data_IF_972471835292
#
_entry.id   IF_972471835292
#
_cell.length_a   1.000
_cell.length_b   1.000
_cell.length_c   1.000
_cell.angle_alpha   90.00
_cell.angle_beta   90.00
_cell.angle_gamma   90.00
#
_symmetry.space_group_name_H-M   'P 1'
#
loop_
_entity.id
_entity.type
_entity.pdbx_description
1 polymer ?
#
# COMPACT_ATOMS: atom_id res chain seq x y z
N UNK A 1 17.89 19.43 -41.85
CA UNK A 1 18.77 18.06 -41.81
C UNK A 1 18.24 17.45 -40.16
N UNK A 2 17.24 16.39 -39.83
CA UNK A 2 16.91 15.70 -38.76
C UNK A 2 17.82 15.51 -38.29
N UNK A 3 18.38 15.69 -37.09
CA UNK A 3 19.80 14.78 -36.33
C UNK A 3 19.09 13.82 -35.97
N UNK A 4 19.78 12.43 -36.71
CA UNK A 4 18.99 11.18 -36.03
C UNK A 4 19.44 10.85 -34.43
N UNK A 5 18.30 10.62 -33.72
CA UNK A 5 18.94 10.02 -32.27
C UNK A 5 20.03 9.30 -32.04
N UNK A 6 20.98 9.25 -31.53
CA UNK A 6 21.97 8.40 -31.27
C UNK A 6 20.98 7.12 -30.29
N UNK A 7 21.50 5.35 -30.55
CA UNK A 7 20.98 4.51 -29.73
C UNK A 7 21.03 4.69 -28.36
N UNK A 8 22.06 5.76 -27.91
CA UNK A 8 22.43 6.37 -25.94
C UNK A 8 21.11 7.19 -25.70
N UNK A 9 20.46 7.76 -26.66
CA UNK A 9 19.21 8.81 -26.36
C UNK A 9 18.37 8.12 -26.29
N UNK A 10 18.13 7.02 -27.27
CA UNK A 10 16.72 6.60 -27.45
C UNK A 10 16.87 5.60 -26.09
N UNK A 11 17.99 5.06 -25.57
CA UNK A 11 17.76 4.14 -24.11
C UNK A 11 17.74 5.28 -23.05
N UNK A 12 18.14 6.59 -23.15
CA UNK A 12 18.01 7.62 -21.90
C UNK A 12 16.41 8.10 -21.71
N UNK A 13 15.90 8.07 -23.03
CA UNK A 13 14.22 8.54 -23.07
C UNK A 13 13.79 7.55 -22.69
N UNK A 14 13.57 5.96 -23.30
CA UNK A 14 12.94 5.53 -22.73
C UNK A 14 12.63 4.75 -21.16
N UNK A 15 14.65 5.04 -20.27
CA UNK A 15 14.65 5.22 -19.50
C UNK A 15 13.45 5.48 -18.22
N UNK A 16 13.70 6.88 -18.91
CA UNK A 16 12.61 8.48 -18.43
C UNK A 16 11.45 8.27 -18.16
N UNK A 17 10.90 8.15 -19.55
CA UNK A 17 9.69 7.75 -19.93
C UNK A 17 9.13 6.43 -18.99
N UNK A 18 9.58 5.22 -18.81
CA UNK A 18 9.29 4.31 -18.03
C UNK A 18 9.05 4.45 -16.58
N UNK A 19 10.46 4.94 -16.37
CA UNK A 19 10.21 5.17 -14.57
C UNK A 19 9.96 6.36 -14.28
N UNK A 20 9.78 7.32 -14.88
CA UNK A 20 8.69 8.21 -14.10
C UNK A 20 7.07 8.11 -14.30
N UNK A 21 6.94 7.14 -15.56
CA UNK A 21 5.20 6.52 -14.63
C UNK A 21 5.44 5.15 -13.95
N UNK A 22 6.07 4.91 -13.97
CA UNK A 22 6.57 3.74 -12.23
C UNK A 22 6.50 4.79 -10.85
N UNK A 23 7.07 5.80 -10.63
CA UNK A 23 7.00 6.41 -10.05
C UNK A 23 5.96 6.83 -9.29
N UNK A 24 5.16 7.67 -10.11
CA UNK A 24 3.92 7.73 -10.03
C UNK A 24 2.56 7.14 -9.68
N UNK A 25 2.76 6.00 -10.07
CA UNK A 25 1.86 4.55 -10.06
C UNK A 25 2.37 4.15 -8.99
N UNK A 26 3.47 3.88 -7.88
CA UNK A 26 3.81 3.75 -7.32
C UNK A 26 3.42 5.09 -5.77
N UNK A 27 3.45 6.31 -6.22
CA UNK A 27 2.86 7.27 -5.40
C UNK A 27 1.40 7.11 -5.32
N UNK A 28 0.81 6.95 -6.04
CA UNK A 28 -0.37 6.64 -5.82
C UNK A 28 -1.57 5.40 -5.06
N UNK A 29 -0.59 4.33 -5.59
CA UNK A 29 -1.07 3.34 -4.79
C UNK A 29 0.00 3.35 -3.22
N UNK A 30 0.53 4.26 -3.11
CA UNK A 30 0.92 4.89 -1.67
C UNK A 30 -0.05 5.42 -0.98
N UNK A 31 -0.58 6.23 -1.57
CA UNK A 31 -1.15 7.12 -1.20
C UNK A 31 -2.71 6.41 -1.08
N UNK A 32 -3.24 5.61 -1.72
CA UNK A 32 -4.08 4.55 -1.43
C UNK A 32 -4.05 4.01 -0.36
N UNK A 33 -2.92 2.91 -0.41
CA UNK A 33 -2.58 2.25 0.87
C UNK A 33 -2.48 2.66 2.15
N UNK A 34 -2.07 4.22 2.12
CA UNK A 34 -2.31 5.18 3.20
C UNK A 34 -3.70 5.64 3.90
N UNK A 35 -4.87 5.50 2.83
CA UNK A 35 -5.76 5.33 3.28
C UNK A 35 -6.68 4.00 3.62
N UNK A 36 -6.67 3.00 3.39
CA UNK A 36 -6.90 1.71 3.64
C UNK A 36 -6.28 1.55 5.08
N UNK A 37 -5.11 1.81 5.63
CA UNK A 37 -4.55 1.89 6.72
C UNK A 37 -5.04 2.62 8.03
N UNK A 38 -5.69 3.68 7.47
CA UNK A 38 -6.51 4.60 8.45
C UNK A 38 -8.49 4.30 8.49
N UNK A 39 -8.71 3.85 7.26
CA UNK A 39 -10.00 3.05 7.40
C UNK A 39 -9.67 1.80 8.34
N UNK A 40 -8.29 1.07 7.84
CA UNK A 40 -8.24 -0.33 9.06
C UNK A 40 -8.65 -0.03 10.54
N UNK A 41 -7.89 1.01 10.74
CA UNK A 41 -7.86 1.52 12.21
C UNK A 41 -8.78 2.17 12.88
N UNK A 42 -10.02 3.00 11.78
CA UNK A 42 -10.95 3.08 12.36
C UNK A 42 -12.20 2.33 12.38
N UNK A 43 -12.06 1.10 11.93
CA UNK A 43 -12.80 -0.43 11.89
C UNK A 43 -12.33 -0.81 13.33
N UNK A 44 -10.82 -1.18 13.48
CA UNK A 44 -10.92 -1.93 14.54
C UNK A 44 -11.03 -0.70 15.83
N UNK A 45 -11.01 0.52 16.02
CA UNK A 45 -11.43 0.81 17.24
C UNK A 45 -13.10 0.99 17.05
N UNK A 46 -13.75 1.32 16.18
CA UNK A 46 -15.35 1.06 15.98
C UNK A 46 -15.84 -0.31 16.61
N UNK A 47 -15.09 -1.62 16.10
CA UNK A 47 -15.23 -2.81 16.71
C UNK A 47 -15.16 -3.20 17.37
N UNK A 48 -14.57 -2.70 18.51
CA UNK A 48 -13.53 -2.76 19.80
C UNK A 48 -14.60 -1.86 20.59
N UNK A 49 -14.99 -0.97 20.34
CA UNK A 49 -16.18 -0.37 21.48
C UNK A 49 -17.58 -0.77 21.14
N UNK A 50 -18.10 -1.82 20.51
CA UNK A 50 -18.56 -2.57 20.33
C UNK A 50 -18.49 -3.61 20.99
N UNK A 51 -17.54 -4.15 21.07
CA UNK A 51 -17.17 -5.24 21.55
C UNK A 51 -16.52 -5.26 22.94
N UNK A 52 -16.96 -4.18 23.56
CA UNK A 52 -15.90 -4.08 25.42
C UNK A 52 -16.50 -4.47 25.92
N UNK A 53 -17.40 -5.33 26.47
CA UNK A 53 -18.37 -5.76 27.61
C UNK A 53 -18.01 -7.37 27.13
N UNK A 54 -17.51 -7.69 26.10
CA UNK A 54 -17.04 -9.44 25.54
C UNK A 54 -16.22 -9.85 26.04
N UNK A 55 -15.49 -11.00 25.74
CA UNK A 55 -14.41 -12.19 25.45
C UNK A 55 -13.40 -11.06 24.65
N UNK A 56 -12.40 -10.61 25.57
CA UNK A 56 -11.13 -10.09 25.23
C UNK A 56 -10.11 -10.79 24.17
N UNK A 57 -10.57 -11.93 24.13
CA UNK A 57 -9.94 -12.82 22.78
C UNK A 57 -11.11 -13.08 21.37
N UNK A 58 -11.81 -12.16 21.24
CA UNK A 58 -12.92 -11.62 19.75
C UNK A 58 -12.33 -10.21 19.90
N UNK A 59 -11.75 -9.36 20.55
CA UNK A 59 -11.32 -8.28 20.03
C UNK A 59 -9.97 -8.20 19.19
N UNK A 60 -10.11 -6.80 17.94
CA UNK A 60 -9.18 -6.72 16.90
C UNK A 60 -8.25 -6.18 17.53
N UNK A 61 -7.29 -6.69 16.67
CA UNK A 61 -6.12 -5.96 16.62
C UNK A 61 -5.31 -5.10 15.23
N UNK A 62 -5.10 -3.92 15.10
CA UNK A 62 -4.37 -3.55 14.10
C UNK A 62 -2.72 -3.35 14.63
N UNK A 63 -1.81 -3.94 13.57
CA UNK A 63 -0.62 -3.51 13.08
C UNK A 63 0.01 -3.21 12.23
N UNK A 64 0.64 -2.21 12.43
CA UNK A 64 1.46 -1.83 10.92
C UNK A 64 2.82 -2.15 10.96
N UNK A 65 2.96 -2.75 9.74
CA UNK A 65 4.35 -2.84 9.42
C UNK A 65 4.97 -2.64 8.60
N UNK A 66 4.90 -0.90 8.49
CA UNK A 66 5.97 -0.65 7.75
C UNK A 66 5.35 0.28 6.95
N UNK A 67 6.12 0.73 5.57
CA UNK A 67 5.38 1.12 4.39
C UNK A 67 4.08 0.37 3.26
N UNK A 68 4.78 -1.01 3.31
CA UNK A 68 4.43 -1.73 2.14
C UNK A 68 3.15 -3.17 3.21
N UNK A 69 2.95 -3.00 3.99
CA UNK A 69 2.40 -4.29 4.73
C UNK A 69 1.35 -3.77 6.69
N UNK A 70 0.47 -4.26 6.53
CA UNK A 70 -0.64 -3.82 7.67
C UNK A 70 -1.56 -5.18 8.07
N UNK A 71 -1.65 -5.39 9.49
CA UNK A 71 -2.28 -6.61 9.79
C UNK A 71 -3.38 -6.25 10.75
N UNK A 72 -4.73 -7.03 10.16
CA UNK A 72 -5.67 -6.81 11.22
C UNK A 72 -5.94 -8.50 11.56
N UNK A 73 -5.95 -8.33 13.39
CA UNK A 73 -6.06 -9.68 13.61
C UNK A 73 -7.87 -9.75 13.63
N UNK A 74 -8.15 -10.73 13.92
CA UNK A 74 -9.93 -10.84 14.40
C UNK A 74 -10.03 -12.39 14.79
N UNK A 75 -10.83 -11.85 16.05
CA UNK A 75 -10.12 -13.30 17.12
C UNK A 75 -8.80 -14.11 16.82
N UNK A 76 -9.27 -15.76 16.19
CA UNK A 76 -8.41 -16.39 15.99
C UNK A 76 -7.67 -16.14 14.46
N UNK A 77 -8.10 -15.53 13.79
CA UNK A 77 -7.63 -14.64 11.98
C UNK A 77 -6.24 -13.56 12.28
N UNK A 78 -6.19 -13.76 11.36
CA UNK A 78 -4.59 -12.90 10.83
C UNK A 78 -5.15 -12.46 8.75
N UNK A 79 -5.75 -11.46 8.68
CA UNK A 79 -5.72 -10.38 7.68
C UNK A 79 -3.97 -9.96 7.53
N UNK A 80 -3.85 -10.49 6.16
CA UNK A 80 -2.78 -9.16 5.82
C UNK A 80 -2.87 -8.49 4.62
N UNK A 81 -2.72 -6.81 4.08
CA UNK A 81 -2.47 -5.99 3.68
C UNK A 81 -1.36 -5.75 3.09
N UNK A 82 -1.18 -6.27 1.73
CA UNK A 82 0.09 -5.92 1.06
C UNK A 82 0.14 -4.70 0.17
N UNK A 83 1.18 -3.60 -0.13
CA UNK A 83 1.07 -3.32 -0.99
C UNK A 83 2.46 -3.57 -2.16
N UNK A 84 2.64 -4.05 -3.37
CA UNK A 84 3.00 -4.48 -3.87
C UNK A 84 4.20 -3.09 -4.58
N UNK A 85 5.30 -2.62 -4.71
CA UNK A 85 5.63 -2.20 -5.44
C UNK A 85 6.01 -2.07 -6.78
N UNK A 86 6.09 -3.43 -7.40
CA UNK A 86 6.12 -3.83 -8.74
C UNK A 86 4.44 -3.35 -8.92
N UNK A 87 4.33 -2.21 -10.26
CA UNK A 87 2.94 -2.26 -10.69
C UNK A 87 3.22 -2.72 -12.35
N UNK A 88 3.91 -3.09 -13.02
CA UNK A 88 4.19 -3.77 -14.04
C UNK A 88 4.54 -5.31 -14.10
#
# INVERSE_FOLDING_TARGET
MEKKRSAKEHIIDTLKEKSVLKQQVFDQTKKAFKILKKELQSIVLSYNQELKDEDERILLEYRDRGMFETEVKVAGDLIIFNMHSNIF
#
